data_IF_084614121485
#
_entry.id   IF_084614121485
#
_cell.length_a   1.000
_cell.length_b   1.000
_cell.length_c   1.000
_cell.angle_alpha   90.00
_cell.angle_beta   90.00
_cell.angle_gamma   90.00
#
_symmetry.space_group_name_H-M   'P 1'
#
loop_
_entity.id
_entity.type
_entity.pdbx_description
1 polymer ?
#
# COMPACT_ATOMS: atom_id res chain seq x y z
N UNK A 1 6.71 -1.85 -16.66
CA UNK A 1 5.98 -0.74 -16.79
C UNK A 1 7.27 -0.09 -15.97
N UNK A 2 7.02 1.14 -16.35
CA UNK A 2 7.24 2.18 -15.10
C UNK A 2 6.33 2.55 -13.93
N UNK A 3 7.31 2.62 -13.17
CA UNK A 3 6.71 2.73 -11.97
C UNK A 3 5.54 3.80 -11.57
N UNK A 4 5.52 5.08 -11.87
CA UNK A 4 3.95 5.82 -11.84
C UNK A 4 2.68 5.03 -12.86
N UNK A 5 3.07 4.75 -13.86
CA UNK A 5 2.68 3.40 -14.74
C UNK A 5 1.33 2.56 -13.43
N UNK A 6 2.57 1.48 -13.16
CA UNK A 6 1.92 0.78 -12.32
C UNK A 6 1.15 0.82 -11.07
N UNK A 7 1.36 2.22 -10.56
CA UNK A 7 0.73 2.50 -9.40
C UNK A 7 -0.50 3.12 -9.76
N UNK A 8 -0.73 3.97 -11.20
CA UNK A 8 -1.64 3.82 -11.12
C UNK A 8 -2.66 3.23 -11.59
N UNK A 9 -2.44 2.00 -12.65
CA UNK A 9 -3.00 1.28 -12.21
C UNK A 9 -3.24 0.16 -11.25
N UNK A 10 -3.01 0.08 -10.51
CA UNK A 10 -2.84 -0.62 -9.28
C UNK A 10 -4.09 -0.02 -8.22
N UNK A 11 -3.63 1.50 -8.14
CA UNK A 11 -4.79 2.40 -7.19
C UNK A 11 -6.10 2.42 -8.44
N UNK A 12 -5.90 2.22 -9.68
CA UNK A 12 -7.83 2.14 -10.43
C UNK A 12 -8.44 0.75 -9.82
N UNK A 13 -7.12 -0.32 -10.02
CA UNK A 13 -8.30 -1.39 -9.79
C UNK A 13 -8.44 -1.79 -8.29
N UNK A 14 -7.90 -1.15 -7.12
CA UNK A 14 -8.41 -1.08 -6.08
C UNK A 14 -9.39 -0.43 -5.76
N UNK A 15 -9.86 0.40 -6.69
CA UNK A 15 -10.76 1.62 -6.64
C UNK A 15 -11.98 0.69 -7.19
N UNK A 16 -11.93 0.49 -8.56
CA UNK A 16 -12.97 -0.95 -8.95
C UNK A 16 -13.54 -1.57 -8.30
N UNK A 17 -12.94 -2.03 -7.24
CA UNK A 17 -14.06 -3.05 -5.95
C UNK A 17 -13.86 -1.92 -4.66
N UNK A 18 -13.75 -1.10 -4.68
CA UNK A 18 -14.17 -0.24 -3.98
C UNK A 18 -13.33 0.10 -2.42
N UNK A 19 -11.87 -0.26 -2.59
CA UNK A 19 -11.26 -0.16 -1.59
C UNK A 19 -11.24 1.89 -0.98
N UNK A 20 -11.09 1.58 0.51
CA UNK A 20 -11.05 2.97 1.07
C UNK A 20 -9.93 3.07 1.24
N UNK A 21 -9.68 4.91 1.57
CA UNK A 21 -8.57 5.55 1.91
C UNK A 21 -7.10 4.79 1.79
N UNK A 22 -7.38 4.99 0.47
CA UNK A 22 -6.22 4.48 -0.57
C UNK A 22 -5.20 5.84 -0.76
N UNK A 23 -3.96 5.35 0.24
CA UNK A 23 -2.85 6.80 -0.06
C UNK A 23 -1.44 5.92 -0.45
N UNK A 24 -0.98 6.12 -1.05
CA UNK A 24 0.06 6.24 -1.90
C UNK A 24 1.69 6.81 -1.33
N UNK A 25 2.74 6.28 -1.06
CA UNK A 25 3.19 6.61 -0.28
C UNK A 25 4.73 6.54 -0.89
N UNK A 26 6.00 7.72 -1.57
CA UNK A 26 7.33 7.69 -1.80
C UNK A 26 8.28 7.54 -0.67
N UNK A 27 8.86 5.45 -0.93
CA UNK A 27 9.61 5.75 0.38
C UNK A 27 11.24 5.19 -0.40
N UNK A 28 11.30 5.74 -1.26
CA UNK A 28 12.72 5.96 -2.47
C UNK A 28 14.09 6.40 -1.58
N UNK A 29 13.80 7.42 -0.70
CA UNK A 29 14.81 8.08 0.36
C UNK A 29 14.52 7.04 1.50
N UNK A 30 13.85 6.30 2.03
CA UNK A 30 13.87 5.17 3.23
C UNK A 30 14.02 4.06 2.72
N UNK A 31 14.17 3.76 2.06
CA UNK A 31 14.60 2.27 1.73
C UNK A 31 15.06 2.00 0.32
N UNK A 32 16.25 1.30 -0.15
CA UNK A 32 16.53 0.62 -1.95
C UNK A 32 15.49 -0.63 -2.41
N UNK A 33 14.86 -1.22 -1.33
CA UNK A 33 13.88 -2.33 -1.84
C UNK A 33 13.04 -2.52 -3.05
N UNK A 34 12.08 -1.00 -2.34
CA UNK A 34 11.24 -0.66 -3.50
C UNK A 34 10.85 0.90 -3.67
N UNK A 35 10.10 1.49 -4.51
CA UNK A 35 9.97 2.67 -4.58
C UNK A 35 8.73 3.40 -3.77
N UNK A 36 7.36 2.44 -3.87
CA UNK A 36 6.39 3.47 -3.73
C UNK A 36 5.45 2.35 -2.79
N UNK A 37 4.85 2.80 -1.76
CA UNK A 37 3.71 1.76 -1.06
C UNK A 37 2.41 2.19 -1.43
N UNK A 38 1.53 0.99 -1.67
CA UNK A 38 0.10 2.01 -1.12
C UNK A 38 -0.63 1.21 -0.89
N UNK A 39 -1.37 1.73 0.59
CA UNK A 39 -1.76 1.47 1.17
C UNK A 39 -3.52 1.71 1.16
N UNK A 40 -4.24 0.41 0.95
CA UNK A 40 -5.31 0.71 1.28
C UNK A 40 -6.85 -0.18 1.92
N UNK A 41 -7.95 0.28 2.12
CA UNK A 41 -8.64 -0.20 2.98
C UNK A 41 -9.66 -1.08 2.48
N UNK A 42 -10.25 -2.29 3.19
CA UNK A 42 -11.40 -3.21 2.74
C UNK A 42 -12.35 -3.78 4.12
N UNK A 43 -13.33 -3.75 3.91
CA UNK A 43 -14.55 -3.26 4.73
C UNK A 43 -14.42 -4.68 5.53
N UNK A 44 -13.94 -6.30 4.67
CA UNK A 44 -13.86 -7.54 5.09
C UNK A 44 -12.87 -8.29 4.61
N UNK A 45 -12.79 -9.09 5.47
CA UNK A 45 -11.84 -10.11 4.42
C UNK A 45 -12.33 -10.57 2.77
N UNK A 46 -13.54 -10.58 2.98
CA UNK A 46 -13.83 -11.09 1.70
C UNK A 46 -13.64 -9.62 0.72
N UNK A 47 -13.77 -8.57 1.04
CA UNK A 47 -13.04 -7.27 -0.19
C UNK A 47 -11.71 -7.95 -0.49
N UNK A 48 -11.12 -7.99 0.83
CA UNK A 48 -9.86 -7.76 0.76
C UNK A 48 -8.97 -8.83 -0.06
N UNK A 49 -9.55 -10.12 -0.29
CA UNK A 49 -9.64 -11.09 -1.00
C UNK A 49 -9.53 -10.71 -2.77
N UNK A 50 -10.91 -10.34 -2.40
CA UNK A 50 -11.69 -9.57 -3.96
C UNK A 50 -10.31 -8.47 -4.59
N UNK A 51 -10.22 -7.70 -3.71
CA UNK A 51 -9.30 -6.58 -4.08
C UNK A 51 -7.72 -6.84 -4.53
N UNK A 52 -7.35 -8.10 -4.10
CA UNK A 52 -5.85 -9.16 -4.08
C UNK A 52 -5.96 -9.75 -5.30
N UNK A 53 -7.53 -10.26 -5.63
CA UNK A 53 -7.59 -11.11 -6.78
C UNK A 53 -7.36 -10.04 -7.89
N UNK A 54 -8.41 -8.71 -7.86
CA UNK A 54 -8.55 -7.59 -9.28
C UNK A 54 -7.32 -7.35 -9.47
N UNK A 55 -6.17 -7.22 -8.43
CA UNK A 55 -5.40 -6.16 -8.32
C UNK A 55 -4.44 -7.33 -9.92
N UNK A 56 -4.46 -8.33 -9.10
CA UNK A 56 -3.98 -9.38 -9.61
C UNK A 56 -3.72 -9.65 -11.56
N UNK A 57 -5.22 -9.65 -11.53
CA UNK A 57 -5.92 -10.04 -13.23
C UNK A 57 -5.96 -8.74 -14.08
N UNK A 58 -6.15 -7.63 -12.97
CA UNK A 58 -5.75 -6.54 -14.12
C UNK A 58 -4.49 -6.03 -14.21
N UNK A 59 -3.46 -6.04 -13.41
CA UNK A 59 -2.17 -5.77 -13.70
C UNK A 59 -1.50 -6.94 -15.07
N UNK A 60 -1.41 -7.99 -14.48
CA UNK A 60 -1.52 -8.95 -15.51
C UNK A 60 -1.99 -8.79 -17.23
N UNK A 61 -2.89 -8.90 -16.75
CA UNK A 61 -3.91 -8.23 -18.45
C UNK A 61 -3.02 -6.78 -18.87
N UNK A 62 -2.70 -5.92 -18.37
CA UNK A 62 -1.41 -5.03 -18.11
C UNK A 62 -0.14 -4.77 -19.08
N UNK A 63 -0.10 -6.75 -18.63
CA UNK A 63 1.78 -7.00 -18.92
C UNK A 63 2.72 -6.93 -17.70
N UNK A 64 2.20 -6.27 -16.37
CA UNK A 64 2.89 -6.44 -15.52
C UNK A 64 2.74 -7.55 -14.63
N UNK A 65 4.12 -7.61 -14.06
CA UNK A 65 3.98 -8.47 -13.51
C UNK A 65 4.01 -8.26 -11.70
N UNK A 66 2.99 -9.50 -11.11
CA UNK A 66 2.83 -9.77 -9.31
C UNK A 66 3.81 -10.51 -9.17
N UNK A 67 4.30 -10.33 -8.25
CA UNK A 67 5.87 -11.47 -7.75
C UNK A 67 5.18 -12.10 -6.85
N UNK A 68 4.13 -12.18 -5.78
CA UNK A 68 3.72 -12.73 -5.19
C UNK A 68 2.71 -12.05 -4.29
N UNK A 69 1.80 -12.40 -3.15
CA UNK A 69 0.56 -12.13 -2.64
C UNK A 69 0.67 -12.85 -1.04
N UNK A 70 0.85 -12.35 0.09
CA UNK A 70 1.07 -12.87 1.33
C UNK A 70 -0.24 -12.61 2.31
N UNK A 71 -0.76 -13.31 3.24
CA UNK A 71 -2.29 -13.24 4.41
C UNK A 71 -3.08 -13.02 3.52
N UNK A 72 -3.65 -13.78 2.35
CA UNK A 72 -4.98 -13.42 1.82
C UNK A 72 -5.84 -14.83 2.04
N UNK A 73 -5.62 -15.60 3.17
CA UNK A 73 -6.36 -16.87 3.28
C UNK A 73 -7.34 -16.35 3.99
N UNK A 74 -6.29 -15.29 5.20
CA UNK A 74 -7.15 -14.80 6.39
C UNK A 74 -7.82 -13.54 5.78
N UNK A 75 -7.10 -12.26 4.84
CA UNK A 75 -7.52 -11.16 4.36
C UNK A 75 -8.43 -10.15 5.02
N UNK A 76 -7.42 -10.27 6.64
CA UNK A 76 -7.54 -8.61 7.51
C UNK A 76 -6.16 -7.82 7.22
N UNK A 77 -5.00 -8.59 6.72
CA UNK A 77 -4.05 -7.86 5.80
C UNK A 77 -3.68 -8.74 4.83
N UNK A 78 -3.96 -8.25 3.55
CA UNK A 78 -2.87 -8.63 2.68
C UNK A 78 -2.01 -7.50 2.22
N UNK A 79 -0.88 -8.31 1.81
CA UNK A 79 0.58 -7.75 0.89
C UNK A 79 0.42 -8.02 -0.28
N UNK A 80 0.78 -7.38 -1.85
CA UNK A 80 0.72 -7.81 -2.96
C UNK A 80 1.98 -7.28 -3.27
N UNK A 81 3.11 -8.08 -3.74
CA UNK A 81 4.29 -7.02 -4.49
C UNK A 81 4.42 -7.74 -6.11
N UNK A 82 4.89 -6.25 -6.23
CA UNK A 82 4.92 -5.56 -7.61
C UNK A 82 6.88 -5.22 -7.87
N UNK A 83 7.16 -5.97 -7.44
CA UNK A 83 8.44 -5.62 -7.00
C UNK A 83 8.63 -3.92 -6.86
N UNK A 84 8.73 -2.89 -7.75
CA UNK A 84 9.22 -1.81 -7.31
C UNK A 84 7.83 -0.60 -6.38
N UNK A 85 6.60 -1.56 -6.67
CA UNK A 85 5.47 -1.00 -5.77
C UNK A 85 4.94 -1.90 -4.58
N UNK A 86 4.76 -1.89 -3.57
CA UNK A 86 3.87 -2.91 -2.68
C UNK A 86 2.96 -2.29 -2.24
N UNK A 87 1.42 -3.00 -1.94
CA UNK A 87 0.38 -2.97 -1.77
C UNK A 87 -0.10 -3.66 -0.62
N UNK A 88 -0.75 -2.73 0.75
CA UNK A 88 -1.14 -3.47 1.52
C UNK A 88 -2.53 -3.09 1.95
N UNK A 89 -3.08 -4.37 1.92
CA UNK A 89 -4.68 -3.78 2.16
C UNK A 89 -5.54 -4.58 3.37
N UNK A 90 -5.82 -3.84 3.97
CA UNK A 90 -5.92 -4.21 5.52
C UNK A 90 -7.51 -3.83 5.93
N UNK A 91 -7.79 -4.26 6.80
CA UNK A 91 -9.02 -4.13 7.21
C UNK A 91 -8.57 -2.41 8.24
N UNK A 92 -9.45 -1.67 8.26
CA UNK A 92 -9.54 -0.69 9.04
C UNK A 92 -9.08 -0.49 10.93
N UNK A 93 -9.44 -1.99 11.36
CA UNK A 93 -8.64 -2.18 12.78
C UNK A 93 -7.27 -2.34 12.49
N UNK A 94 -6.58 -3.74 11.72
CA UNK A 94 -5.44 -3.55 11.60
C UNK A 94 -4.64 -2.40 11.50
N UNK A 95 -5.36 -1.57 10.12
CA UNK A 95 -4.51 -0.55 9.55
C UNK A 95 -3.92 0.44 10.86
N UNK A 96 -4.77 0.73 11.85
CA UNK A 96 -5.18 1.76 12.76
C UNK A 96 -4.03 0.96 13.87
N UNK A 97 -4.18 -0.06 13.90
CA UNK A 97 -3.06 -0.86 15.49
C UNK A 97 -1.73 -0.71 14.54
N UNK A 98 -1.36 -1.38 13.41
CA UNK A 98 0.01 -1.39 12.78
C UNK A 98 0.79 0.16 12.07
N UNK A 99 -0.49 1.29 11.85
CA UNK A 99 0.04 2.61 11.44
C UNK A 99 0.94 2.89 10.35
N UNK A 100 0.59 1.96 9.63
CA UNK A 100 2.01 1.72 8.52
C UNK A 100 2.66 3.83 7.68
N UNK A 101 1.55 3.92 7.76
CA UNK A 101 1.35 5.75 7.11
C UNK A 101 2.49 5.63 8.35
N UNK A 102 2.48 6.11 9.14
CA UNK A 102 3.45 6.98 10.61
C UNK A 102 5.17 6.52 10.32
N UNK A 103 5.34 5.11 9.73
CA UNK A 103 6.62 4.22 9.89
C UNK A 103 6.63 4.79 8.47
N UNK A 104 6.39 5.29 7.08
CA UNK A 104 6.59 5.60 5.81
C UNK A 104 6.09 6.50 5.29
N UNK A 105 5.67 7.66 6.34
CA UNK A 105 5.55 9.21 5.84
C UNK A 105 7.08 9.43 6.26
N UNK A 106 7.58 10.26 4.97
CA UNK A 106 8.71 11.23 5.45
C UNK A 106 8.31 12.02 6.83
N UNK A 107 9.52 11.53 7.90
CA UNK A 107 9.36 12.44 8.97
C UNK A 107 8.89 14.13 8.95
N UNK A 108 7.83 14.71 9.08
CA UNK A 108 7.62 15.70 9.34
C UNK A 108 8.51 16.05 10.45
N UNK A 109 9.42 16.98 9.93
CA UNK A 109 10.61 17.29 10.98
C UNK A 109 9.86 17.12 12.47
N UNK A 110 10.66 16.30 13.30
CA UNK A 110 10.29 16.50 14.92
C UNK A 110 11.05 17.73 14.80
N UNK A 111 9.72 18.52 15.20
CA UNK A 111 10.41 20.00 15.38
C UNK A 111 10.79 19.62 16.79
N UNK A 112 12.39 19.49 16.75
CA UNK A 112 12.85 19.68 18.31
C UNK A 112 12.70 20.74 19.28
N UNK A 113 11.77 20.58 20.56
CA UNK A 113 11.77 21.49 21.39
C UNK A 113 12.79 22.57 21.50
N UNK A 114 12.79 23.82 21.18
CA UNK A 114 13.28 25.06 21.08
C UNK A 114 14.06 24.71 22.58
N UNK A 115 15.50 24.47 22.66
CA UNK A 115 15.96 24.99 24.12
C UNK A 115 15.45 26.33 24.32
N UNK A 116 14.45 26.24 24.88
CA UNK A 116 14.04 27.31 26.23
C UNK A 116 15.14 28.63 25.94
N UNK A 117 15.34 29.62 25.51
CA UNK A 117 16.15 30.91 25.98
C UNK A 117 16.03 31.12 27.22
N UNK A 118 16.88 31.47 27.74
CA UNK A 118 16.75 32.99 29.13
C UNK A 118 16.77 31.81 30.29
#
# INVERSE_FOLDING_TARGET
MRSDKLVKAAVAALEDIKARDIVVLDVRRMTVLFDKIIIASADSARQGRALSNHVHEKLEALGARVYGTEGEQVGDWILVDLGQVIIHIMQPTVRRHYNLEELWAPLRGRRSPRAGAH
#
